data_IF_222030554596
#
_entry.id   IF_222030554596
#
_cell.length_a   1.000
_cell.length_b   1.000
_cell.length_c   1.000
_cell.angle_alpha   90.00
_cell.angle_beta   90.00
_cell.angle_gamma   90.00
#
_symmetry.space_group_name_H-M   'P 1'
#
loop_
_entity.id
_entity.type
_entity.pdbx_description
1 polymer ?
#
# COMPACT_ATOMS: atom_id res chain seq x y z
N UNK A 1 -8.12 4.86 -5.01
CA UNK A 1 -6.44 5.89 -4.57
C UNK A 1 -4.92 4.96 -4.98
N UNK A 2 -4.47 5.55 -5.47
CA UNK A 2 -2.92 5.23 -5.74
C UNK A 2 -1.92 6.27 -5.43
N UNK A 3 -0.61 5.45 -4.55
CA UNK A 3 0.25 6.19 -3.40
C UNK A 3 0.98 5.64 -4.09
N UNK A 4 2.44 6.26 -5.08
CA UNK A 4 3.79 5.86 -5.79
C UNK A 4 4.78 6.46 -4.38
N UNK A 5 6.43 6.04 -4.92
CA UNK A 5 7.19 5.96 -4.44
C UNK A 5 6.64 6.32 -2.33
N UNK A 6 6.28 5.00 -1.78
CA UNK A 6 5.85 4.58 -0.60
C UNK A 6 6.95 4.85 0.35
N UNK A 7 8.30 4.16 -0.21
CA UNK A 7 9.37 4.06 0.48
C UNK A 7 9.51 3.12 1.21
N UNK A 8 8.49 2.16 1.37
CA UNK A 8 8.18 1.43 2.66
C UNK A 8 9.50 -0.01 2.27
N UNK A 9 9.85 -0.19 3.38
CA UNK A 9 10.77 -1.59 3.18
C UNK A 9 9.89 -3.01 3.68
N UNK A 10 9.76 -3.45 3.17
CA UNK A 10 9.30 -5.68 3.48
C UNK A 10 9.18 -5.51 4.70
N UNK A 11 9.97 -5.25 5.61
CA UNK A 11 10.58 -5.44 7.23
C UNK A 11 9.48 -4.82 7.68
N UNK A 12 8.97 -3.74 7.28
CA UNK A 12 7.98 -2.44 7.62
C UNK A 12 6.67 -3.33 7.85
N UNK A 13 6.15 -4.13 8.79
CA UNK A 13 4.72 -4.43 9.33
C UNK A 13 3.62 -3.31 9.61
N UNK A 14 3.09 -2.78 8.27
CA UNK A 14 2.20 -1.50 9.21
C UNK A 14 0.66 -1.96 7.76
N UNK A 15 -0.08 -1.70 8.70
CA UNK A 15 -1.96 -2.53 8.21
C UNK A 15 -1.92 -1.38 7.76
N UNK A 16 -2.38 -0.96 6.28
CA UNK A 16 -3.24 -0.34 5.88
C UNK A 16 -4.82 -0.50 5.79
N UNK A 17 -5.50 -0.88 6.76
CA UNK A 17 -6.97 -1.07 7.16
C UNK A 17 -7.70 -0.26 7.47
N UNK A 18 -8.13 0.44 6.44
CA UNK A 18 -9.45 1.40 6.84
C UNK A 18 -10.81 0.74 6.19
N UNK A 19 -12.06 1.10 7.11
CA UNK A 19 -13.77 0.38 6.68
C UNK A 19 -13.95 0.96 5.58
N UNK A 20 -14.29 -0.58 5.06
CA UNK A 20 -15.39 0.11 3.37
C UNK A 20 -13.86 -0.02 2.04
N UNK A 21 -12.89 0.12 2.72
CA UNK A 21 -11.11 0.26 1.43
C UNK A 21 -10.70 -1.36 1.77
N UNK A 22 -10.39 -2.08 0.24
CA UNK A 22 -9.62 -3.31 0.49
C UNK A 22 -8.04 -2.39 -0.33
N UNK A 23 -6.71 -2.72 0.72
CA UNK A 23 -5.62 -2.11 -0.30
C UNK A 23 -4.54 -3.17 -0.49
N UNK A 24 -3.75 -2.98 -1.07
CA UNK A 24 -2.53 -3.68 -2.06
C UNK A 24 -1.56 -2.91 -2.07
N UNK A 25 -0.08 -3.48 -1.07
CA UNK A 25 1.12 -3.14 -1.35
C UNK A 25 1.94 -3.86 -1.94
N UNK A 26 3.07 -3.14 -2.52
CA UNK A 26 4.51 -3.62 -3.27
C UNK A 26 5.20 -2.68 -3.15
N UNK A 27 5.90 -3.57 -1.75
CA UNK A 27 7.43 -2.73 -1.68
C UNK A 27 8.64 -2.83 -2.46
N UNK A 28 9.27 -2.08 -3.27
CA UNK A 28 10.58 -2.56 -3.70
C UNK A 28 11.65 -2.97 -2.56
N UNK A 29 12.07 -4.09 -3.45
CA UNK A 29 13.41 -4.77 -2.82
C UNK A 29 14.51 -3.88 -3.02
N UNK A 30 15.40 -4.00 -1.89
CA UNK A 30 16.61 -3.32 -2.10
C UNK A 30 17.06 -1.53 -1.56
N UNK A 31 17.37 -1.26 -2.79
CA UNK A 31 17.49 0.27 -2.24
C UNK A 31 16.17 1.16 -1.44
N UNK A 32 16.13 2.39 -0.96
CA UNK A 32 15.30 3.01 -0.32
C UNK A 32 14.29 4.13 -1.34
N UNK A 33 13.93 3.50 -2.18
CA UNK A 33 12.67 4.17 -2.96
C UNK A 33 11.82 3.26 -3.67
N UNK A 34 10.67 3.82 -4.62
CA UNK A 34 9.52 3.26 -4.81
C UNK A 34 8.71 2.42 -4.04
N UNK A 35 7.76 1.59 -4.51
CA UNK A 35 6.87 1.33 -3.89
C UNK A 35 5.69 1.38 -4.36
N UNK A 36 4.31 0.57 -4.09
CA UNK A 36 3.23 1.75 -4.42
C UNK A 36 1.91 0.49 -3.21
N UNK A 37 1.50 1.60 -2.87
CA UNK A 37 0.39 1.42 -2.54
C UNK A 37 -1.14 1.48 -3.31
N UNK A 38 -1.95 0.55 -3.57
CA UNK A 38 -3.46 0.85 -3.62
C UNK A 38 -4.31 0.05 -2.96
N UNK A 39 -5.56 1.63 -2.95
CA UNK A 39 -6.15 1.28 -2.02
C UNK A 39 -7.70 1.84 -2.85
N UNK A 40 -8.73 0.41 -2.79
CA UNK A 40 -10.04 0.49 -3.88
C UNK A 40 -11.34 0.75 -2.90
N UNK A 41 -11.98 1.48 -3.05
CA UNK A 41 -13.44 1.49 -1.57
C UNK A 41 -14.18 0.43 -2.64
N UNK A 42 -14.45 -0.50 -1.23
CA UNK A 42 -15.53 -1.71 -1.39
C UNK A 42 -16.42 -1.59 -1.91
N UNK A 43 -17.34 -1.62 -2.94
CA UNK A 43 -17.89 -1.54 -3.34
C UNK A 43 -19.33 -2.42 -2.76
N UNK A 44 -19.77 -1.65 -1.34
CA UNK A 44 -20.82 -2.28 -0.70
C UNK A 44 -21.82 -1.36 -1.03
N UNK A 45 -22.64 -2.00 -2.50
CA UNK A 45 -23.88 -1.65 -2.77
C UNK A 45 -25.07 -2.61 -2.23
#
# INVERSE_FOLDING_TARGET
>A
MCIIETKLKVEIHVNFKEEGYNSWRRDRKGKGGGGVLIIVCDNMW
#
